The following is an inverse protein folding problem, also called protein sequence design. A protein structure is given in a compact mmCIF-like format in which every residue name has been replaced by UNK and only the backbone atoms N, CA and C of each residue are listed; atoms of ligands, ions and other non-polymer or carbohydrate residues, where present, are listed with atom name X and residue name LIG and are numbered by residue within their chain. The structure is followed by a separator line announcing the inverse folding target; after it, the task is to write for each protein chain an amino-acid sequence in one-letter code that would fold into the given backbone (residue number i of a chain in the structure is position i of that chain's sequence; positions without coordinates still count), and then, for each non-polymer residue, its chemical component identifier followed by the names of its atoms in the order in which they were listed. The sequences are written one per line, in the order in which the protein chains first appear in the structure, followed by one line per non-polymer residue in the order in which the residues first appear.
data_IF_539151868462
#
_entry.id   IF_539151868462
#
_cell.length_a   1.000
_cell.length_b   1.000
_cell.length_c   1.000
_cell.angle_alpha   90.00
_cell.angle_beta   90.00
_cell.angle_gamma   90.00
#
_symmetry.space_group_name_H-M   'P 1'
#
loop_
_entity.id
_entity.type
_entity.pdbx_description
1 polymer ?
#
# COMPACT_ATOMS: atom_id res chain seq x y z
N UNK A 1 -20.63 -14.54 8.90
CA UNK A 1 -18.93 -13.54 8.95
C UNK A 1 -18.73 -13.10 7.93
N UNK A 2 -17.39 -11.85 8.37
CA UNK A 2 -16.89 -11.24 6.77
C UNK A 2 -16.09 -12.15 6.06
N UNK A 3 -16.11 -11.63 5.04
CA UNK A 3 -15.07 -12.59 3.82
C UNK A 3 -13.71 -11.94 4.30
N UNK A 4 -12.76 -12.97 4.40
CA UNK A 4 -11.22 -13.20 4.75
C UNK A 4 -11.15 -12.35 3.62
N UNK A 5 -10.07 -11.82 3.86
CA UNK A 5 -9.55 -10.65 2.54
C UNK A 5 -7.94 -10.89 2.71
N UNK A 6 -7.56 -11.32 3.48
CA UNK A 6 -5.95 -11.87 3.83
C UNK A 6 -5.47 -12.63 5.35
N UNK A 7 -4.85 -13.93 4.60
CA UNK A 7 -4.57 -14.81 5.84
C UNK A 7 -3.05 -14.86 5.19
N UNK A 8 -2.62 -14.84 6.83
CA UNK A 8 -1.13 -16.05 6.54
C UNK A 8 -0.77 -17.24 7.28
N UNK A 9 -0.38 -18.27 7.01
CA UNK A 9 -0.11 -18.95 7.63
C UNK A 9 1.09 -19.80 7.60
N UNK A 10 1.60 -19.84 9.20
CA UNK A 10 2.91 -20.00 9.39
C UNK A 10 3.99 -19.58 8.69
N UNK A 11 3.66 -17.42 8.65
CA UNK A 11 4.38 -17.32 7.69
C UNK A 11 6.28 -17.02 8.16
N UNK A 12 6.68 -17.24 7.49
CA UNK A 12 8.45 -16.78 8.15
C UNK A 12 9.18 -15.92 7.36
N UNK A 13 9.99 -15.32 7.96
CA UNK A 13 10.93 -14.86 7.88
C UNK A 13 12.21 -14.74 8.26
N UNK A 14 13.43 -15.84 7.68
CA UNK A 14 14.55 -15.62 8.31
C UNK A 14 16.16 -14.78 7.24
N UNK A 15 16.52 -13.81 7.63
CA UNK A 15 17.82 -13.28 7.56
C UNK A 15 18.89 -14.19 7.85
N UNK A 16 19.58 -14.51 7.07
CA UNK A 16 20.83 -15.60 7.78
C UNK A 16 20.27 -16.87 8.43
N UNK A 17 20.99 -17.00 9.67
CA UNK A 17 20.47 -17.85 10.49
C UNK A 17 18.98 -17.21 11.50
N UNK A 18 18.50 -16.28 11.81
CA UNK A 18 18.08 -15.51 12.53
C UNK A 18 16.39 -15.24 11.93
N UNK A 19 15.51 -15.64 12.48
CA UNK A 19 13.88 -15.49 12.15
C UNK A 19 13.75 -13.72 12.57
N UNK A 20 13.50 -13.11 11.77
CA UNK A 20 12.48 -11.61 12.27
C UNK A 20 10.97 -11.67 11.82
N UNK A 21 10.34 -12.64 11.63
CA UNK A 21 9.11 -13.23 11.51
C UNK A 21 9.11 -14.72 11.33
N UNK A 22 8.45 -15.23 12.66
CA UNK A 22 8.06 -16.65 12.72
C UNK A 22 6.59 -16.86 13.51
N UNK A 23 6.42 -18.16 12.40
CA UNK A 23 5.13 -18.91 12.30
C UNK A 23 3.63 -17.46 12.61
N UNK A 24 4.03 -16.41 11.45
CA UNK A 24 2.93 -15.91 12.24
C UNK A 24 1.85 -16.03 11.15
N UNK A 25 0.87 -16.15 11.94
CA UNK A 25 -0.97 -16.56 11.32
C UNK A 25 -1.92 -15.27 11.69
N UNK A 26 -2.37 -14.89 11.01
CA UNK A 26 -3.25 -13.30 10.81
C UNK A 26 -4.48 -13.85 9.51
N UNK A 27 -5.90 -13.63 10.38
CA UNK A 27 -6.78 -12.99 9.73
C UNK A 27 -7.36 -11.95 9.59
N UNK A 28 -7.52 -11.72 8.20
CA UNK A 28 -8.32 -10.32 8.45
C UNK A 28 -9.80 -10.33 7.17
N UNK A 29 -10.46 -9.34 8.09
CA UNK A 29 -11.96 -9.62 6.96
C UNK A 29 -12.25 -8.61 6.44
N UNK A 30 -13.01 -8.37 5.69
CA UNK A 30 -13.24 -7.15 4.83
C UNK A 30 -13.61 -5.53 5.67
N UNK A 31 -13.45 -5.01 5.45
CA UNK A 31 -13.67 -3.41 6.09
C UNK A 31 -13.41 -3.41 7.52
N UNK A 32 -11.87 -4.42 8.25
CA UNK A 32 -11.44 -4.34 9.23
C UNK A 32 -10.18 -3.51 9.38
N UNK A 33 -9.87 -2.73 10.17
CA UNK A 33 -8.94 -2.05 10.66
C UNK A 33 -8.32 -3.11 11.58
N UNK A 34 -6.74 -3.42 10.94
CA UNK A 34 -6.31 -4.11 11.69
C UNK A 34 -4.95 -3.84 11.74
N UNK A 35 -4.35 -3.59 13.51
CA UNK A 35 -2.94 -2.77 13.45
C UNK A 35 -2.45 -3.89 14.15
N UNK A 36 -0.88 -3.67 13.58
CA UNK A 36 0.15 -4.42 13.77
C UNK A 36 0.80 -3.81 15.01
N UNK A 37 1.38 -4.26 16.22
CA UNK A 37 1.96 -3.27 17.13
C UNK A 37 3.51 -3.90 17.50
N UNK A 38 4.07 -3.68 18.08
CA UNK A 38 5.56 -4.24 18.48
C UNK A 38 6.91 -3.21 18.53
N UNK A 39 7.74 -3.61 19.12
CA UNK A 39 8.76 -2.61 19.34
C UNK A 39 9.41 -2.65 17.82
N UNK A 40 10.63 -1.60 17.64
CA UNK A 40 11.60 -1.69 16.42
C UNK A 40 12.26 -2.86 16.49
N UNK A 41 12.63 -3.32 15.00
CA UNK A 41 12.53 -4.53 15.10
C UNK A 41 12.10 -6.16 14.97
N UNK A 42 10.73 -5.23 16.00
CA UNK A 42 9.99 -7.02 15.57
C UNK A 42 9.30 -7.29 14.48
N UNK A 43 9.58 -7.24 13.32
CA UNK A 43 9.60 -7.54 11.71
C UNK A 43 8.21 -7.04 11.34
N UNK A 44 7.81 -5.95 11.87
CA UNK A 44 6.36 -5.35 11.38
C UNK A 44 6.69 -5.28 9.79
N UNK A 45 7.55 -4.27 9.84
CA UNK A 45 7.81 -3.78 8.03
C UNK A 45 8.56 -4.90 7.32
N UNK A 46 8.59 -5.93 7.59
CA UNK A 46 9.15 -7.37 7.24
C UNK A 46 8.05 -7.90 7.27
N UNK A 47 6.81 -7.86 7.56
CA UNK A 47 5.14 -8.56 7.82
C UNK A 47 4.99 -7.82 6.40
N UNK A 48 4.55 -6.52 6.39
CA UNK A 48 3.68 -5.67 5.60
C UNK A 48 4.68 -6.09 4.24
N UNK A 49 5.73 -6.06 4.30
CA UNK A 49 6.77 -6.42 2.73
C UNK A 49 6.35 -7.12 1.96
N UNK A 50 6.48 -8.58 3.07
CA UNK A 50 6.26 -9.84 2.43
C UNK A 50 4.57 -9.98 2.27
N UNK A 51 3.49 -9.00 2.88
CA UNK A 51 2.33 -9.53 2.20
C UNK A 51 2.03 -8.45 0.93
N UNK A 52 2.72 -7.36 0.68
CA UNK A 52 2.97 -6.48 -0.39
C UNK A 52 3.76 -7.39 -1.53
N UNK A 53 3.98 -8.46 -1.23
CA UNK A 53 4.95 -9.16 -2.22
C UNK A 53 6.52 -8.33 -2.91
N UNK A 54 6.63 -7.47 -1.69
CA UNK A 54 8.03 -6.94 -2.01
C UNK A 54 9.24 -7.99 -1.41
N UNK A 55 8.95 -8.67 -0.12
CA UNK A 55 10.09 -9.33 0.70
C UNK A 55 9.76 -10.98 0.42
N UNK A 56 10.21 -11.88 -0.44
CA UNK A 56 9.83 -13.15 -0.40
C UNK A 56 9.42 -14.05 1.19
N UNK A 57 8.37 -14.52 1.75
CA UNK A 57 9.02 -15.68 2.54
C UNK A 57 9.84 -16.37 2.69
N UNK A 58 10.28 -16.82 3.59
CA UNK A 58 11.08 -18.04 4.00
C UNK A 58 10.16 -19.20 3.76
N UNK A 59 9.14 -19.09 4.71
CA UNK A 59 8.14 -20.26 4.97
C UNK A 59 7.05 -19.42 4.98
N UNK A 60 6.16 -20.75 5.06
CA UNK A 60 4.39 -20.22 5.32
C UNK A 60 3.78 -19.79 3.71
N UNK A 61 2.65 -19.60 4.10
CA UNK A 61 1.50 -18.98 3.22
C UNK A 61 1.20 -18.11 3.11
N UNK A 62 0.63 -16.54 2.51
CA UNK A 62 0.26 -15.68 2.00
C UNK A 62 -0.90 -16.20 1.41
N UNK A 63 -2.09 -15.61 1.94
CA UNK A 63 -3.74 -15.59 0.73
C UNK A 63 -4.11 -14.24 0.83
N UNK A 64 -4.11 -13.54 -0.17
CA UNK A 64 -4.66 -12.28 -0.52
C UNK A 64 -6.53 -12.20 -1.53
N UNK A 65 -7.55 -12.27 -1.10
CA UNK A 65 -8.17 -12.32 -1.78
C UNK A 65 -8.95 -14.03 -2.19
N UNK A 66 -8.31 -15.07 -1.23
CA UNK A 66 -8.13 -15.90 -2.32
C UNK A 66 -7.29 -16.46 -2.95
N UNK A 67 -6.14 -15.93 -3.40
CA UNK A 67 -5.24 -15.99 -3.92
C UNK A 67 -3.99 -15.84 -3.54
N UNK A 68 -2.95 -16.73 -3.62
CA UNK A 68 -1.23 -16.34 -3.42
C UNK A 68 -0.65 -15.50 -3.88
N UNK A 69 -0.41 -14.43 -3.60
CA UNK A 69 -0.13 -13.09 -3.91
C UNK A 69 1.74 -13.13 -5.19
N UNK A 70 2.30 -14.50 -4.12
CA UNK A 70 3.43 -14.73 -5.41
C UNK A 70 2.98 -15.80 -5.95
N UNK A 71 2.58 -16.31 -6.17
CA UNK A 71 2.17 -17.26 -7.16
C UNK A 71 1.23 -15.81 -8.68
N UNK A 72 0.62 -14.83 -7.99
CA UNK A 72 -0.48 -14.35 -9.06
C UNK A 72 0.27 -12.86 -8.74
N UNK A 73 1.12 -12.49 -8.70
CA UNK A 73 2.18 -10.97 -8.48
C UNK A 73 1.06 -10.25 -9.32
N UNK A 74 0.82 -9.75 -10.54
CA UNK A 74 0.43 -9.00 -11.41
C UNK A 74 -1.23 -8.69 -10.86
N UNK A 75 -1.84 -9.86 -10.37
CA UNK A 75 -3.19 -9.57 -9.61
C UNK A 75 -3.14 -8.99 -8.90
N UNK A 76 -2.34 -9.41 -7.46
CA UNK A 76 -2.25 -9.00 -6.14
C UNK A 76 -2.13 -7.68 -6.17
N UNK A 77 -0.72 -7.06 -6.91
CA UNK A 77 -0.59 -5.72 -6.96
C UNK A 77 -1.51 -4.98 -6.74
N UNK A 78 -2.49 -5.07 -7.90
CA UNK A 78 -3.76 -3.67 -8.58
C UNK A 78 -4.84 -4.20 -6.95
N UNK A 79 -4.90 -4.98 -6.21
CA UNK A 79 -5.98 -4.99 -4.94
C UNK A 79 -5.19 -4.32 -3.65
N UNK A 80 -3.55 -4.11 -3.72
CA UNK A 80 -2.76 -3.45 -2.54
C UNK A 80 -2.67 -2.14 -3.32
N UNK A 81 -3.28 -1.30 -1.67
CA UNK A 81 -2.30 0.11 -1.95
C UNK A 81 -1.52 -0.15 -0.78
N UNK A 82 -0.04 0.44 -1.43
CA UNK A 82 0.74 0.50 -0.29
C UNK A 82 1.39 1.76 0.07
N UNK A 83 1.27 2.49 1.47
CA UNK A 83 1.28 3.39 1.75
C UNK A 83 2.97 3.60 2.63
N UNK A 84 4.09 3.71 2.01
CA UNK A 84 5.63 3.89 2.77
C UNK A 84 5.47 4.84 4.12
N UNK A 85 6.24 3.82 4.63
CA UNK A 85 6.95 5.03 6.14
C UNK A 85 7.50 6.34 5.86
N UNK A 86 8.57 6.23 4.39
CA UNK A 86 9.01 7.37 3.98
C UNK A 86 7.97 7.85 3.01
N UNK A 87 7.49 9.03 2.39
CA UNK A 87 7.45 10.20 2.02
C UNK A 87 7.43 9.76 0.54
N UNK A 88 6.63 9.27 -0.83
CA UNK A 88 7.15 8.64 -1.77
C UNK A 88 6.89 9.60 -2.82
N UNK A 89 6.64 11.27 -2.47
CA UNK A 89 6.14 12.05 -3.07
C UNK A 89 7.52 12.62 -3.74
N UNK A 90 7.06 13.56 -5.29
CA UNK A 90 8.00 13.90 -5.79
C UNK A 90 7.47 15.76 -5.44
N UNK A 91 8.54 16.36 -4.82
CA UNK A 91 8.30 18.09 -4.78
C UNK A 91 8.46 18.88 -5.03
N UNK A 92 8.84 18.62 -6.45
CA UNK A 92 8.96 19.09 -7.74
C UNK A 92 7.68 19.43 -8.93
N UNK A 93 6.63 17.92 -8.42
CA UNK A 93 5.29 17.89 -8.99
C UNK A 93 4.23 18.43 -8.35
N UNK A 94 3.58 19.08 -9.18
CA UNK A 94 1.98 19.31 -8.38
C UNK A 94 1.34 18.26 -7.96
N UNK A 95 0.45 18.84 -6.80
CA UNK A 95 -0.33 17.67 -6.20
C UNK A 95 -0.91 16.40 -7.41
N UNK A 96 -1.45 17.28 -8.36
CA UNK A 96 -1.85 16.14 -8.76
C UNK A 96 -1.03 15.34 -10.14
N UNK A 97 0.28 15.71 -10.33
CA UNK A 97 0.76 15.06 -11.22
C UNK A 97 1.53 13.68 -10.47
N UNK A 98 1.61 14.21 -9.01
CA UNK A 98 2.35 12.87 -8.44
C UNK A 98 0.98 12.25 -8.13
N UNK A 99 -0.35 12.36 -8.28
CA UNK A 99 -1.22 11.04 -7.89
C UNK A 99 -0.78 10.39 -9.38
N UNK A 100 -1.11 11.69 -10.10
CA UNK A 100 -1.29 11.22 -11.66
C UNK A 100 -0.03 9.80 -12.01
N UNK A 101 1.08 10.67 -11.99
CA UNK A 101 1.91 9.33 -11.85
C UNK A 101 1.88 7.96 -11.41
N UNK A 102 1.53 8.03 -10.43
CA UNK A 102 1.53 6.52 -9.40
C UNK A 102 0.50 5.45 -9.69
N UNK A 103 -0.68 6.92 -10.08
CA UNK A 103 -2.07 5.92 -10.65
C UNK A 103 -2.01 5.45 -12.20
N UNK A 104 -1.13 6.23 -13.38
CA UNK A 104 -0.75 5.30 -14.23
C UNK A 104 0.08 4.49 -14.59
N UNK A 105 0.90 4.30 -13.21
CA UNK A 105 1.30 2.70 -13.22
C UNK A 105 0.97 1.44 -13.22
N UNK A 106 -0.56 1.75 -12.41
CA UNK A 106 -1.73 0.62 -12.72
C UNK A 106 -2.66 0.47 -14.30
N UNK A 107 -2.15 0.91 -14.95
CA UNK A 107 -2.86 1.77 -16.58
C UNK A 107 -3.85 1.55 -16.86
N UNK A 108 -4.36 2.44 -15.60
CA UNK A 108 -5.11 3.29 -15.45
C UNK A 108 -4.97 5.02 -16.73
N UNK A 109 -5.66 4.88 -17.69
CA UNK A 109 -5.64 6.39 -18.73
C UNK A 109 -6.86 6.85 -18.66
N UNK A 110 -6.76 8.36 -19.86
CA UNK A 110 -7.42 9.03 -20.14
C UNK A 110 -8.38 9.60 -19.16
N UNK A 111 -9.70 9.70 -19.47
CA UNK A 111 -10.61 10.03 -18.60
C UNK A 111 -11.22 9.61 -16.96
N UNK A 112 -10.59 8.14 -17.41
CA UNK A 112 -10.27 7.41 -15.99
C UNK A 112 -9.33 7.90 -15.25
N UNK A 113 -8.37 8.38 -15.58
CA UNK A 113 -7.18 8.47 -14.87
C UNK A 113 -7.38 9.75 -14.37
N UNK A 114 -8.24 11.07 -15.13
CA UNK A 114 -8.34 12.19 -14.39
C UNK A 114 -9.24 12.31 -13.32
N UNK A 115 -9.85 11.42 -13.74
CA UNK A 115 -11.46 10.87 -12.81
C UNK A 115 -10.78 10.70 -11.43
N UNK A 116 -9.68 9.87 -11.42
CA UNK A 116 -9.04 8.98 -10.01
C UNK A 116 -8.41 9.60 -9.46
N UNK A 117 -7.42 10.35 -10.10
CA UNK A 117 -6.97 11.83 -9.69
C UNK A 117 -7.67 12.52 -8.78
N UNK A 118 -8.78 13.53 -9.29
CA UNK A 118 -9.65 14.58 -8.16
C UNK A 118 -10.44 13.54 -7.40
N UNK A 119 -10.96 12.87 -7.99
CA UNK A 119 -11.34 11.58 -6.65
C UNK A 119 -10.17 11.65 -5.65
N UNK A 120 -9.30 11.03 -5.61
CA UNK A 120 -8.19 11.24 -4.91
C UNK A 120 -7.94 11.86 -3.97
N UNK A 121 -7.51 13.56 -4.60
CA UNK A 121 -7.39 14.35 -3.78
C UNK A 121 -8.49 15.25 -2.91
N UNK A 122 -9.81 14.98 -3.66
CA UNK A 122 -10.98 15.03 -2.81
C UNK A 122 -11.25 14.09 -1.59
N UNK A 123 -10.44 12.82 -1.54
CA UNK A 123 -10.77 11.81 -0.62
C UNK A 123 -9.63 12.77 0.37
N UNK A 124 -8.85 13.01 0.37
CA UNK A 124 -7.76 13.55 1.23
C UNK A 124 -7.87 14.77 1.31
N UNK A 125 -9.08 15.70 1.19
CA UNK A 125 -9.08 17.42 1.11
C UNK A 125 -7.87 18.06 0.17
N UNK A 126 -7.43 17.47 -0.75
CA UNK A 126 -6.03 18.42 -1.31
C UNK A 126 -6.88 18.88 -2.62
N UNK A 127 -8.05 18.47 -2.90
CA UNK A 127 -8.32 19.36 -4.30
C UNK A 127 -8.59 20.30 -4.82
N UNK A 128 -9.16 21.58 -3.87
CA UNK A 128 -8.37 22.76 -4.69
C UNK A 128 -7.21 23.21 -4.80
N UNK A 129 -5.88 22.73 -4.03
CA UNK A 129 -4.94 22.88 -3.71
C UNK A 129 -4.38 22.01 -5.01
N UNK A 130 -4.80 21.17 -5.68
CA UNK A 130 -4.34 20.20 -7.26
C UNK A 130 -3.05 20.65 -7.71
N UNK A 131 -2.98 22.22 -8.04
CA UNK A 131 -2.15 22.59 -8.72
C UNK A 131 -0.57 23.37 -7.83
N UNK A 132 -0.89 23.54 -6.50
CA UNK A 132 0.48 23.75 -6.06
C UNK A 132 1.36 22.50 -6.50
N UNK A 133 2.81 22.97 -5.96
CA UNK A 133 3.57 21.92 -6.07
C UNK A 133 3.59 21.34 -4.84
N UNK A 134 3.98 19.75 -4.54
CA UNK A 134 4.59 19.51 -3.75
C UNK A 134 5.43 20.06 -2.41
N UNK A 135 6.26 20.58 -2.96
CA UNK A 135 7.85 20.83 -2.03
C UNK A 135 6.84 21.92 -1.00
N UNK A 136 5.57 22.86 -1.60
CA UNK A 136 5.08 23.86 -1.01
C UNK A 136 3.90 23.11 0.37
N UNK A 137 3.76 22.06 0.50
CA UNK A 137 3.06 21.85 1.47
C UNK A 137 3.71 21.11 2.74
N UNK A 138 2.86 21.65 3.67
CA UNK A 138 3.03 21.11 5.37
C UNK A 138 3.23 19.35 5.23
N UNK A 139 4.02 18.84 6.47
CA UNK A 139 4.03 17.53 6.48
C UNK A 139 2.83 16.95 6.43
N UNK A 140 1.99 17.43 7.32
CA UNK A 140 0.59 16.79 6.87
C UNK A 140 0.25 16.62 5.73
N UNK A 141 -0.20 17.75 4.62
CA UNK A 141 -0.75 17.77 3.40
C UNK A 141 0.22 16.55 3.27
N UNK A 142 1.73 16.47 2.85
CA UNK A 142 2.77 15.64 2.19
C UNK A 142 2.07 14.55 2.70
N UNK A 143 1.76 14.24 3.48
CA UNK A 143 1.54 12.64 4.13
C UNK A 143 0.09 12.47 3.70
N UNK A 144 -1.05 13.36 3.95
CA UNK A 144 -2.50 13.40 2.76
C UNK A 144 -2.04 12.86 1.24
N UNK A 145 -1.12 13.49 0.79
CA UNK A 145 -1.11 13.17 -0.64
C UNK A 145 -0.37 12.13 -1.13
N UNK A 146 0.46 11.64 -0.10
CA UNK A 146 0.93 9.79 -0.18
C UNK A 146 0.09 9.36 -0.18
N UNK A 147 -0.72 9.20 0.22
CA UNK A 147 -2.37 8.58 0.79
C UNK A 147 -3.38 8.63 -0.22
N UNK A 148 -2.97 9.82 -1.02
CA UNK A 148 -3.64 9.88 -2.26
C UNK A 148 -3.49 9.23 -3.42
N UNK A 149 -1.65 9.19 -3.47
CA UNK A 149 -1.00 8.39 -4.42
C UNK A 149 -1.38 6.78 -4.50
N UNK A 150 -1.76 6.53 -3.16
CA UNK A 150 -1.80 5.07 -3.29
C UNK A 150 -3.54 4.77 -3.38
N UNK A 151 -3.90 5.80 -3.13
CA UNK A 151 -5.38 5.44 -3.58
C UNK A 151 -5.92 5.45 -5.16
N UNK A 152 -5.46 5.96 -5.82
CA UNK A 152 -5.48 6.21 -7.35
C UNK A 152 -6.05 5.32 -8.36
N UNK A 153 -5.19 3.92 -7.57
CA UNK A 153 -6.00 2.54 -8.59
C UNK A 153 -6.86 2.00 -8.27
N UNK A 154 -8.17 1.70 -6.67
CA UNK A 154 -8.95 1.13 -5.93
C UNK A 154 -10.07 1.25 -5.95
N UNK A 155 -11.03 1.71 -7.85
CA UNK A 155 -11.71 1.56 -7.95
C UNK A 155 -11.83 0.59 -9.09
#
# INVERSE_FOLDING_TARGET
MGDIILKTTDLTKKYTNKAVVDNLNIEIRKGEIFGLLGPNGAGKSTTMNMICSIVRPTAGEIELLGKNPWKQKKEAIHKIGYIPQELAIHGNLKAWENVELFTSLYGIKGQALKKSVDDSLEYVGLLERKQEFAKNFSGGMKRRLNIACALGHSK
#
